data_IF_562456583265
#
_entry.id   IF_562456583265
#
_cell.length_a   1.000
_cell.length_b   1.000
_cell.length_c   1.000
_cell.angle_alpha   90.00
_cell.angle_beta   90.00
_cell.angle_gamma   90.00
#
_symmetry.space_group_name_H-M   'P 1'
#
loop_
_entity.id
_entity.type
_entity.pdbx_description
1 polymer ?
#
# COMPACT_ATOMS: atom_id res chain seq x y z
N UNK A 1 -12.73 9.22 -1.18
CA UNK A 1 -12.30 9.47 -0.53
C UNK A 1 -11.68 10.11 0.88
N UNK A 2 -12.40 9.86 1.79
CA UNK A 2 -12.33 10.75 3.15
C UNK A 2 -11.40 9.59 3.68
N UNK A 3 -10.35 10.50 4.57
CA UNK A 3 -8.63 9.92 5.67
C UNK A 3 -8.97 8.46 5.94
N UNK A 4 -10.50 7.98 6.55
CA UNK A 4 -10.61 6.72 6.50
C UNK A 4 -10.67 5.80 5.30
N UNK A 5 -11.57 5.88 4.72
CA UNK A 5 -11.19 5.36 3.21
C UNK A 5 -10.07 4.96 3.10
N UNK A 6 -9.10 6.04 2.65
CA UNK A 6 -7.85 5.76 2.24
C UNK A 6 -6.90 4.80 3.59
N UNK A 7 -6.94 4.69 4.65
CA UNK A 7 -6.57 4.24 5.74
C UNK A 7 -6.62 2.79 5.35
N UNK A 8 -8.67 2.79 5.36
CA UNK A 8 -8.79 1.28 4.95
C UNK A 8 -7.80 0.28 3.90
N UNK A 9 -7.96 0.86 2.93
CA UNK A 9 -7.25 0.84 1.37
C UNK A 9 -6.29 0.67 1.61
N UNK A 10 -5.17 1.13 2.44
CA UNK A 10 -3.61 0.93 2.72
C UNK A 10 -3.43 -0.38 3.20
N UNK A 11 -4.43 -0.05 4.57
CA UNK A 11 -4.16 -1.67 5.56
C UNK A 11 -4.34 -2.88 4.31
N UNK A 12 -5.35 -2.98 3.25
CA UNK A 12 -6.03 -3.63 2.20
C UNK A 12 -4.66 -4.06 1.25
N UNK A 13 -3.58 -3.08 1.03
CA UNK A 13 -2.35 -2.88 0.26
C UNK A 13 -1.29 -3.77 0.98
N UNK A 14 -1.25 -3.44 2.14
CA UNK A 14 -0.43 -4.09 3.62
C UNK A 14 -0.49 -5.83 3.10
N UNK A 15 -1.89 -5.69 3.70
CA UNK A 15 -1.92 -7.39 3.55
C UNK A 15 -1.82 -8.18 2.53
N UNK A 16 -2.05 -7.17 1.09
CA UNK A 16 -1.86 -7.75 -0.36
C UNK A 16 -0.33 -8.03 -0.18
N UNK A 17 0.65 -7.15 0.17
CA UNK A 17 2.19 -7.20 -0.01
C UNK A 17 2.66 -8.51 0.87
N UNK A 18 2.44 -8.40 2.12
CA UNK A 18 2.49 -9.67 2.93
C UNK A 18 1.91 -11.40 2.80
N UNK A 19 0.85 -10.96 2.09
CA UNK A 19 0.45 -12.60 0.95
C UNK A 19 1.19 -12.66 -0.20
N UNK A 20 1.48 -11.58 -0.70
CA UNK A 20 2.32 -11.42 -1.88
C UNK A 20 4.27 -12.32 -1.63
N UNK A 21 4.25 -11.84 -0.70
CA UNK A 21 5.86 -12.03 -0.20
C UNK A 21 5.71 -13.02 0.69
N UNK A 22 4.38 -13.74 1.06
CA UNK A 22 4.71 -15.43 1.42
C UNK A 22 4.35 -16.10 0.13
N UNK A 23 3.79 -16.10 -0.99
CA UNK A 23 3.69 -16.65 -1.84
C UNK A 23 4.73 -16.71 -2.62
N UNK A 24 5.59 -15.81 -2.88
CA UNK A 24 7.07 -15.78 -3.54
C UNK A 24 7.90 -16.34 -2.48
N UNK A 25 7.96 -16.49 -1.11
CA UNK A 25 8.73 -17.59 -0.56
C UNK A 25 9.02 -18.62 -0.60
N UNK A 26 7.25 -19.02 -0.99
CA UNK A 26 6.92 -20.89 -1.23
C UNK A 26 7.30 -20.80 -2.45
N UNK A 27 6.83 -20.12 -3.38
CA UNK A 27 6.98 -20.31 -4.80
C UNK A 27 7.00 -19.30 -5.93
N UNK A 28 8.91 -19.21 -6.59
CA UNK A 28 9.06 -18.06 -6.80
C UNK A 28 7.67 -17.64 -7.99
N UNK A 29 7.56 -16.12 -7.67
CA UNK A 29 6.42 -15.58 -8.56
C UNK A 29 7.08 -15.32 -9.80
N UNK A 30 6.13 -15.72 -10.68
CA UNK A 30 6.45 -15.23 -12.38
C UNK A 30 6.87 -13.64 -12.78
N UNK A 31 6.08 -13.04 -11.43
CA UNK A 31 6.68 -11.49 -11.61
C UNK A 31 7.08 -10.56 -10.65
N UNK A 32 8.42 -10.87 -10.03
CA UNK A 32 8.88 -9.84 -8.75
C UNK A 32 8.53 -8.34 -8.87
N UNK A 33 8.87 -7.93 -10.05
CA UNK A 33 8.24 -6.30 -10.77
C UNK A 33 6.47 -6.10 -9.53
N UNK A 34 5.54 -6.97 -9.43
CA UNK A 34 4.53 -6.70 -8.99
C UNK A 34 4.83 -6.48 -7.25
N UNK A 35 5.75 -7.02 -6.23
CA UNK A 35 6.03 -6.52 -5.22
C UNK A 35 6.41 -5.03 -5.18
N UNK A 36 7.33 -4.38 -6.24
CA UNK A 36 7.80 -3.03 -6.40
C UNK A 36 6.80 -2.41 -6.71
N UNK A 37 5.78 -2.43 -7.26
CA UNK A 37 4.46 -2.12 -7.59
C UNK A 37 3.72 -1.75 -6.24
N UNK A 38 3.41 -2.98 -5.63
CA UNK A 38 2.52 -2.45 -4.37
C UNK A 38 3.52 -1.84 -3.34
N UNK A 39 4.48 -1.94 -3.32
CA UNK A 39 5.13 -0.76 -2.22
C UNK A 39 4.98 0.35 -2.62
N UNK A 40 5.05 0.99 -3.89
CA UNK A 40 5.07 2.61 -4.78
C UNK A 40 4.08 2.42 -4.56
N UNK A 41 2.37 1.66 -4.61
CA UNK A 41 1.04 2.59 -4.38
C UNK A 41 1.11 2.85 -2.64
N UNK A 42 1.66 1.61 -1.83
CA UNK A 42 1.39 2.24 -0.41
C UNK A 42 1.98 3.49 -0.05
N UNK A 43 3.43 3.42 -0.54
CA UNK A 43 4.25 5.10 -0.20
C UNK A 43 3.46 5.92 -1.10
N UNK A 44 2.51 6.42 -2.00
CA UNK A 44 1.79 7.24 -2.84
C UNK A 44 0.55 7.49 -1.39
N UNK A 45 -0.05 6.25 -1.46
CA UNK A 45 -1.19 6.47 -0.67
C UNK A 45 -0.77 7.42 0.77
N UNK A 46 0.22 6.87 1.71
CA UNK A 46 0.83 7.64 2.30
C UNK A 46 1.12 9.07 2.63
N UNK A 47 1.64 9.18 1.26
CA UNK A 47 1.60 10.49 0.97
C UNK A 47 0.74 11.45 0.93
N UNK A 48 -0.52 11.21 0.30
CA UNK A 48 -1.44 11.74 -0.07
C UNK A 48 -2.48 11.76 1.36
N UNK A 49 -2.59 10.52 2.25
CA UNK A 49 -2.79 10.80 3.68
C UNK A 49 -2.44 12.08 4.37
N UNK A 50 -0.87 12.14 4.57
CA UNK A 50 -0.17 13.19 5.29
C UNK A 50 -0.58 14.36 4.60
N UNK A 51 -0.45 14.64 3.36
CA UNK A 51 -1.10 15.73 2.55
C UNK A 51 -2.39 16.24 2.96
N UNK A 52 -3.19 15.52 3.05
CA UNK A 52 -4.62 15.87 3.82
C UNK A 52 -4.57 15.79 5.17
N UNK A 53 -4.34 15.19 6.05
CA UNK A 53 -3.99 15.70 7.43
C UNK A 53 -3.02 16.49 7.83
N UNK A 54 -2.20 17.23 6.76
CA UNK A 54 -1.65 18.72 6.80
C UNK A 54 -2.61 19.42 6.56
N UNK A 55 -3.56 19.67 4.89
CA UNK A 55 -4.02 20.69 5.28
C UNK A 55 -5.69 20.89 5.83
N UNK A 56 -5.60 20.25 6.43
CA UNK A 56 -7.32 19.64 7.60
C UNK A 56 -6.56 20.00 8.91
N UNK A 57 -5.26 20.66 9.33
CA UNK A 57 -4.90 21.34 10.31
C UNK A 57 -4.24 23.09 9.93
N UNK A 58 -4.76 23.31 8.84
CA UNK A 58 -4.78 24.80 8.70
C UNK A 58 -5.87 25.11 8.02
#
# INVERSE_FOLDING_TARGET
MTINEIEERLDAEKQDLVRTNLNHHISPLENPMKIREIRRNIARMLTILRQKQLNDKN
#
